data_IF_021130984337
#
_entry.id   IF_021130984337
#
_cell.length_a   1.000
_cell.length_b   1.000
_cell.length_c   1.000
_cell.angle_alpha   90.00
_cell.angle_beta   90.00
_cell.angle_gamma   90.00
#
_symmetry.space_group_name_H-M   'P 1'
#
loop_
_entity.id
_entity.type
_entity.pdbx_description
1 polymer ?
#
# COMPACT_ATOMS: atom_id res chain seq x y z
N UNK A 1 -19.03 -9.28 -12.32
CA UNK A 1 -17.72 -9.66 -13.20
C UNK A 1 -17.14 -10.06 -12.05
N UNK A 2 -16.19 -10.57 -12.55
CA UNK A 2 -14.71 -11.06 -11.71
C UNK A 2 -13.45 -10.19 -11.67
N UNK A 3 -13.22 -9.45 -10.84
CA UNK A 3 -11.63 -8.72 -11.06
C UNK A 3 -10.27 -9.53 -11.07
N UNK A 4 -9.31 -9.41 -11.89
CA UNK A 4 -7.71 -9.85 -11.43
C UNK A 4 -7.32 -8.98 -10.70
N UNK A 5 -6.55 -9.14 -9.77
CA UNK A 5 -5.92 -8.61 -8.99
C UNK A 5 -4.49 -9.40 -9.37
N UNK A 6 -3.49 -8.33 -9.68
CA UNK A 6 -1.86 -9.05 -9.86
C UNK A 6 -1.27 -7.37 -8.81
N UNK A 7 -0.79 -9.05 -8.11
CA UNK A 7 0.09 -7.75 -6.30
C UNK A 7 1.29 -8.60 -6.84
N UNK A 8 2.33 -8.09 -6.55
CA UNK A 8 3.73 -8.12 -6.82
C UNK A 8 4.53 -8.27 -5.44
N UNK A 9 5.29 -9.26 -5.21
CA UNK A 9 5.72 -9.33 -3.90
C UNK A 9 6.36 -8.32 -3.56
N UNK A 10 6.68 -8.29 -2.29
CA UNK A 10 7.48 -6.83 -1.94
C UNK A 10 8.34 -6.94 -1.44
N UNK A 11 10.01 -6.90 -1.87
CA UNK A 11 11.02 -7.32 -0.75
C UNK A 11 10.86 -6.95 0.89
N UNK A 12 10.17 -5.85 1.58
CA UNK A 12 10.31 -5.52 3.02
C UNK A 12 9.14 -6.33 3.96
N UNK A 13 8.56 -7.27 3.44
CA UNK A 13 7.59 -8.36 4.62
C UNK A 13 8.69 -9.20 4.77
N UNK A 14 8.46 -9.02 6.09
CA UNK A 14 8.63 -9.73 7.10
C UNK A 14 8.70 -11.67 6.99
N UNK A 15 7.65 -11.63 6.44
CA UNK A 15 7.48 -12.94 5.44
C UNK A 15 8.34 -13.71 4.43
N UNK A 16 9.02 -12.93 4.21
CA UNK A 16 9.69 -13.02 3.00
C UNK A 16 11.50 -13.17 3.31
N UNK A 17 11.55 -13.59 4.61
CA UNK A 17 12.64 -13.52 5.61
C UNK A 17 13.72 -12.35 5.82
N UNK A 18 14.95 -12.13 6.51
CA UNK A 18 15.49 -10.92 6.74
C UNK A 18 17.05 -11.12 4.98
N UNK A 19 16.94 -12.33 4.78
CA UNK A 19 17.94 -12.83 3.49
C UNK A 19 17.36 -12.56 2.33
N UNK A 20 16.27 -11.78 2.07
CA UNK A 20 15.19 -11.57 1.37
C UNK A 20 15.33 -13.32 -0.07
N UNK A 21 16.30 -14.53 0.61
CA UNK A 21 16.23 -15.45 -0.29
C UNK A 21 14.73 -16.02 -0.75
N UNK A 22 13.61 -16.28 0.00
CA UNK A 22 12.10 -16.10 -0.67
C UNK A 22 12.14 -14.98 -1.94
N UNK A 23 12.55 -14.11 -1.80
CA UNK A 23 11.73 -12.96 -3.00
C UNK A 23 12.50 -13.53 -4.08
N UNK A 24 14.29 -13.27 -3.75
CA UNK A 24 15.25 -13.77 -5.19
C UNK A 24 14.55 -15.36 -5.80
N UNK A 25 13.75 -16.08 -4.94
CA UNK A 25 13.26 -17.25 -5.87
C UNK A 25 12.17 -17.53 -6.27
N UNK A 26 11.37 -16.30 -5.76
CA UNK A 26 9.77 -15.85 -6.16
C UNK A 26 9.22 -14.84 -6.98
N UNK A 27 9.98 -13.97 -6.94
CA UNK A 27 9.83 -12.54 -7.21
C UNK A 27 10.01 -13.02 -8.94
N UNK A 28 8.93 -12.09 -9.54
CA UNK A 28 8.76 -12.22 -11.03
C UNK A 28 8.49 -10.49 -11.24
N UNK A 29 8.91 -9.62 -11.83
CA UNK A 29 8.84 -8.84 -12.63
C UNK A 29 7.69 -8.58 -13.14
N UNK A 30 6.15 -7.95 -12.88
CA UNK A 30 5.45 -7.76 -13.53
C UNK A 30 5.63 -6.61 -14.66
N UNK A 31 6.66 -5.66 -14.72
CA UNK A 31 6.46 -4.72 -15.62
C UNK A 31 6.33 -5.36 -17.29
N UNK A 32 7.06 -6.43 -17.80
CA UNK A 32 6.76 -6.46 -19.27
C UNK A 32 5.12 -7.17 -18.96
N UNK A 33 4.73 -8.17 -18.25
CA UNK A 33 3.13 -8.61 -18.07
C UNK A 33 2.53 -7.13 -18.22
N UNK A 34 1.99 -6.21 -17.65
CA UNK A 34 1.35 -5.55 -17.39
C UNK A 34 1.29 -4.64 -18.59
N UNK A 35 2.57 -4.27 -18.99
CA UNK A 35 3.30 -3.73 -20.70
C UNK A 35 2.23 -4.03 -21.57
N UNK A 36 2.23 -5.66 -21.70
CA UNK A 36 1.45 -6.24 -23.05
C UNK A 36 -0.10 -6.58 -22.51
N UNK A 37 -0.47 -6.46 -21.48
CA UNK A 37 -2.03 -6.39 -20.64
C UNK A 37 -2.58 -4.96 -21.38
N UNK A 38 -1.82 -4.02 -20.97
CA UNK A 38 -2.30 -2.41 -21.32
C UNK A 38 -2.18 -2.49 -23.06
N UNK A 39 -1.44 -3.05 -24.13
CA UNK A 39 -1.48 -3.18 -25.18
C UNK A 39 -2.57 -3.66 -25.89
N UNK A 40 -2.79 -4.67 -25.17
CA UNK A 40 -4.34 -5.44 -25.60
C UNK A 40 -6.15 -4.79 -24.65
N UNK A 41 -5.51 -3.46 -23.98
CA UNK A 41 -6.54 -2.95 -23.44
C UNK A 41 -7.64 -1.70 -24.27
N UNK A 42 -8.48 -1.54 -23.70
CA UNK A 42 -9.52 -0.46 -24.37
C UNK A 42 -9.09 0.37 -23.56
N UNK A 43 -8.99 0.64 -22.77
CA UNK A 43 -9.06 1.50 -21.37
C UNK A 43 -7.56 1.09 -20.35
N UNK A 44 -7.27 2.30 -19.72
CA UNK A 44 -6.55 2.26 -18.97
C UNK A 44 -6.59 3.21 -17.98
N UNK A 45 -7.02 2.58 -16.66
CA UNK A 45 -7.33 3.95 -15.44
C UNK A 45 -6.23 3.80 -14.54
N UNK A 46 -5.73 5.08 -13.65
CA UNK A 46 -5.19 5.02 -12.57
C UNK A 46 -6.21 5.68 -11.64
N UNK A 47 -6.64 4.81 -10.36
CA UNK A 47 -7.00 5.12 -9.37
C UNK A 47 -6.61 5.77 -8.21
N UNK A 48 -6.41 7.44 -8.16
CA UNK A 48 -5.42 7.35 -7.06
C UNK A 48 -5.73 7.59 -5.90
N UNK A 49 -7.25 7.14 -5.64
CA UNK A 49 -7.84 6.97 -4.48
C UNK A 49 -6.75 5.03 -4.61
N UNK A 50 -6.08 4.90 -3.25
CA UNK A 50 -5.56 3.71 -2.92
C UNK A 50 -4.60 3.36 -3.54
N UNK A 51 -3.49 3.99 -3.59
CA UNK A 51 -2.14 3.30 -3.77
C UNK A 51 -2.01 3.70 -5.48
N UNK A 52 -2.29 4.77 -6.59
CA UNK A 52 -2.24 4.73 -7.51
C UNK A 52 -2.52 3.52 -8.50
N UNK A 53 -3.36 3.28 -7.90
CA UNK A 53 -3.46 1.77 -8.62
C UNK A 53 -3.90 1.24 -10.18
N UNK A 54 -3.28 0.92 -10.99
CA UNK A 54 -3.55 0.49 -11.96
C UNK A 54 -4.55 -0.21 -12.67
N UNK A 55 -5.39 0.17 -13.06
CA UNK A 55 -7.12 -0.39 -13.51
C UNK A 55 -7.07 -0.70 -15.03
N UNK A 56 -6.88 -1.82 -15.80
CA UNK A 56 -6.90 -1.94 -17.21
C UNK A 56 -8.14 -3.19 -17.87
N UNK A 57 -8.59 -2.47 -18.57
CA UNK A 57 -10.41 -3.08 -19.20
C UNK A 57 -9.94 -3.85 -20.33
N UNK A 58 -10.19 -4.66 -20.56
CA UNK A 58 -10.05 -5.86 -21.95
C UNK A 58 -11.02 -6.14 -22.80
N UNK A 59 -11.32 -6.39 -24.01
CA UNK A 59 -12.53 -6.21 -25.37
C UNK A 59 -13.36 -7.32 -24.35
N UNK A 60 -12.62 -8.61 -23.68
CA UNK A 60 -13.61 -9.81 -23.52
C UNK A 60 -14.27 -9.42 -21.89
N UNK A 61 -14.37 -8.20 -21.29
CA UNK A 61 -15.08 -8.00 -20.29
C UNK A 61 -14.06 -8.39 -18.54
N UNK A 62 -12.62 -8.85 -19.12
CA UNK A 62 -12.06 -8.86 -17.84
C UNK A 62 -11.01 -7.38 -17.45
N UNK A 63 -11.59 -7.54 -16.14
CA UNK A 63 -11.10 -6.30 -15.59
C UNK A 63 -9.92 -6.31 -14.69
N UNK A 64 -8.73 -5.75 -14.48
CA UNK A 64 -7.34 -6.31 -14.04
C UNK A 64 -7.04 -4.91 -13.26
N UNK A 65 -6.46 -5.37 -11.71
CA UNK A 65 -6.00 -4.33 -11.30
C UNK A 65 -4.77 -4.96 -10.91
N UNK A 66 -3.48 -3.97 -10.90
CA UNK A 66 -2.21 -3.57 -10.31
C UNK A 66 -1.80 -3.17 -8.82
N UNK A 67 -1.05 -3.98 -8.49
CA UNK A 67 -1.01 -3.63 -7.54
C UNK A 67 1.30 -3.72 -7.41
N UNK A 68 1.81 -3.18 -8.09
CA UNK A 68 3.23 -2.83 -8.33
C UNK A 68 3.75 -1.58 -7.25
N UNK A 69 4.70 -2.28 -6.37
CA UNK A 69 4.80 -1.33 -5.12
C UNK A 69 6.05 -0.69 -5.88
N UNK A 70 5.94 1.06 -6.22
CA UNK A 70 6.45 1.74 -6.54
C UNK A 70 6.71 3.17 -5.91
N UNK A 71 7.30 3.54 -6.18
CA UNK A 71 7.20 5.60 -5.50
C UNK A 71 5.83 5.73 -5.86
N UNK A 72 5.45 5.89 -7.11
CA UNK A 72 4.25 6.18 -7.90
C UNK A 72 2.70 5.38 -6.77
N UNK A 73 2.95 4.47 -6.26
CA UNK A 73 2.14 3.89 -5.65
C UNK A 73 2.00 4.11 -4.44
N UNK A 74 3.38 4.30 -3.55
CA UNK A 74 3.23 5.40 -2.86
C UNK A 74 2.67 6.81 -2.56
N UNK A 75 3.21 7.66 -3.56
CA UNK A 75 2.61 8.97 -4.09
C UNK A 75 0.85 9.05 -4.00
N UNK A 76 0.50 7.66 -3.97
CA UNK A 76 -1.68 7.34 -3.90
C UNK A 76 -1.74 6.89 -2.54
N UNK A 77 -0.83 6.51 -2.17
CA UNK A 77 -1.63 5.78 -0.68
C UNK A 77 -1.87 6.73 0.71
N UNK A 78 -3.29 6.84 0.84
CA UNK A 78 -4.07 7.49 1.62
C UNK A 78 -4.19 6.50 2.82
N UNK A 79 -3.76 5.36 2.87
CA UNK A 79 -4.02 4.55 4.22
C UNK A 79 -3.58 4.73 5.43
N UNK A 80 -3.90 5.16 6.51
CA UNK A 80 -3.53 5.12 7.75
C UNK A 80 -3.78 2.94 8.22
N UNK A 81 -2.61 2.77 9.15
CA UNK A 81 -3.08 1.33 9.71
C UNK A 81 -3.39 1.43 11.55
N UNK A 82 -3.93 1.04 12.39
CA UNK A 82 -4.13 0.42 13.53
C UNK A 82 -3.51 -0.86 13.61
N UNK A 83 -2.39 -1.23 14.45
CA UNK A 83 -2.18 -2.36 14.91
C UNK A 83 -2.77 -2.71 16.13
N UNK A 84 -2.40 -4.26 16.26
CA UNK A 84 -3.01 -4.98 17.23
C UNK A 84 -2.53 -4.52 19.12
N UNK A 85 -1.81 -4.13 18.58
CA UNK A 85 -0.97 -3.16 20.11
C UNK A 85 -1.63 -2.04 20.49
N UNK A 86 -2.65 -0.98 19.29
CA UNK A 86 -2.98 0.12 19.49
C UNK A 86 -2.12 0.65 19.19
N UNK A 87 -0.73 0.40 18.16
CA UNK A 87 0.17 1.90 17.66
C UNK A 87 -0.56 2.08 16.65
N UNK A 88 -0.99 3.41 16.10
CA UNK A 88 -1.53 4.57 14.55
C UNK A 88 0.29 4.18 13.52
N UNK A 89 -0.13 3.92 12.58
CA UNK A 89 0.70 3.82 11.54
C UNK A 89 0.66 4.56 10.19
N UNK A 90 1.75 5.36 9.66
CA UNK A 90 1.53 6.16 8.59
C UNK A 90 1.73 5.30 7.34
N UNK A 91 2.09 4.06 7.40
CA UNK A 91 2.29 2.91 6.25
C UNK A 91 2.91 1.69 7.09
N UNK A 92 2.48 1.05 5.92
CA UNK A 92 2.88 -0.43 6.42
C UNK A 92 3.87 -1.23 6.99
N UNK A 93 5.04 0.00 6.26
CA UNK A 93 6.41 -1.20 6.83
C UNK A 93 7.41 -0.13 7.51
N UNK A 94 6.68 1.44 8.20
CA UNK A 94 7.28 1.92 9.09
C UNK A 94 7.23 1.85 10.43
N UNK A 95 7.47 0.49 11.19
CA UNK A 95 6.57 -0.26 12.13
C UNK A 95 7.75 0.81 13.31
N UNK A 96 8.38 1.19 13.24
CA UNK A 96 9.41 2.60 14.02
C UNK A 96 8.40 3.70 14.42
N UNK A 97 8.00 3.90 13.51
CA UNK A 97 6.73 5.16 13.47
C UNK A 97 5.71 5.27 14.09
N UNK A 98 5.28 4.32 14.85
CA UNK A 98 3.73 4.18 15.68
C UNK A 98 3.56 4.81 16.71
N UNK A 99 2.44 5.60 16.81
CA UNK A 99 2.26 6.05 18.13
C UNK A 99 1.35 5.45 18.98
N UNK A 100 1.33 5.22 20.19
CA UNK A 100 0.12 4.39 20.58
C UNK A 100 -0.93 5.37 21.08
N UNK A 101 -2.12 5.25 20.99
CA UNK A 101 -3.47 5.44 20.86
C UNK A 101 -4.44 4.70 22.20
N UNK A 102 -3.67 3.36 22.01
CA UNK A 102 -4.53 2.52 23.11
C UNK A 102 -4.55 3.19 24.30
N UNK A 103 -3.21 3.51 24.81
CA UNK A 103 -2.97 4.52 26.44
C UNK A 103 -3.96 5.86 25.95
N UNK A 104 -3.68 6.52 25.12
CA UNK A 104 -4.87 7.50 25.52
C UNK A 104 -6.31 7.50 25.07
N UNK A 105 -6.89 6.51 24.55
CA UNK A 105 -8.63 5.82 24.82
C UNK A 105 -8.59 5.53 25.92
N UNK A 106 -7.78 5.00 26.97
CA UNK A 106 -7.92 4.59 28.26
C UNK A 106 -7.69 6.32 29.21
N UNK A 107 -7.55 7.44 28.84
CA UNK A 107 -7.45 8.41 29.74
C UNK A 107 -8.43 9.59 28.66
N UNK A 108 -9.19 10.64 29.87
CA UNK A 108 -9.86 11.42 29.22
C UNK A 108 -9.80 12.93 28.15
N UNK A 109 -8.27 12.22 27.11
CA UNK A 109 -8.11 13.10 26.41
C UNK A 109 -9.15 13.52 25.14
N UNK A 110 -9.06 14.90 24.79
CA UNK A 110 -9.99 15.99 24.30
C UNK A 110 -9.76 15.23 22.39
N UNK A 111 -10.42 15.54 21.81
CA UNK A 111 -10.35 15.03 20.35
C UNK A 111 -9.46 15.64 19.45
N UNK A 112 -9.31 16.97 19.85
CA UNK A 112 -7.91 17.77 19.91
C UNK A 112 -6.95 16.82 19.70
N UNK A 113 -6.31 16.09 20.86
CA UNK A 113 -5.36 15.66 21.20
C UNK A 113 -5.40 15.06 20.22
N UNK A 114 -6.16 13.62 19.42
CA UNK A 114 -5.96 12.55 19.03
C UNK A 114 -6.47 13.29 17.50
N UNK A 115 -6.16 14.42 16.92
CA UNK A 115 -6.61 15.32 15.81
C UNK A 115 -4.90 15.35 15.66
N UNK A 116 -4.10 15.84 16.62
CA UNK A 116 -2.95 16.11 16.60
C UNK A 116 -1.73 14.54 16.60
N UNK A 117 -2.23 13.90 17.06
CA UNK A 117 -1.49 12.54 16.94
C UNK A 117 -1.98 11.64 15.13
N UNK A 118 -3.14 12.01 14.86
CA UNK A 118 -3.28 11.84 13.48
C UNK A 118 -2.24 12.54 12.58
N UNK A 119 -2.28 14.07 12.50
CA UNK A 119 -1.70 14.98 12.23
C UNK A 119 -0.02 14.51 12.31
N UNK A 120 0.38 14.46 13.18
CA UNK A 120 1.57 13.91 13.68
C UNK A 120 2.03 12.66 12.85
N UNK A 121 1.48 11.71 12.87
CA UNK A 121 1.76 10.48 11.67
C UNK A 121 1.84 10.41 10.72
N UNK A 122 0.76 11.75 9.76
CA UNK A 122 0.44 11.58 8.47
C UNK A 122 1.75 12.27 7.74
N UNK A 123 2.64 13.54 8.63
CA UNK A 123 3.38 14.33 9.07
C UNK A 123 4.31 13.57 8.44
N UNK A 124 4.83 12.84 9.32
CA UNK A 124 5.85 11.93 9.30
C UNK A 124 6.36 10.82 8.23
N UNK A 125 5.55 10.87 7.24
CA UNK A 125 5.36 10.18 6.22
C UNK A 125 6.52 10.93 4.91
N UNK A 126 7.82 11.00 5.39
CA UNK A 126 9.28 10.73 4.58
C UNK A 126 8.70 9.98 3.19
N UNK A 127 9.31 10.69 2.16
CA UNK A 127 8.73 11.02 0.60
C UNK A 127 9.49 9.84 0.12
N UNK A 128 8.77 8.38 0.37
CA UNK A 128 8.62 7.32 -0.41
C UNK A 128 9.99 6.44 -0.32
N UNK A 129 9.84 5.30 0.33
CA UNK A 129 10.62 4.30 0.55
C UNK A 129 12.00 4.04 -0.45
#
# INVERSE_FOLDING_TARGET
>A
GHILQLIELHTRSDAVGKEKAFYEKYHIDLEQTIYDLEKKAFDVKIRGMMQNRKVIFHPNGAVIEVIHPSHEFCMGCTKLRVGCDGNLFGCLYKADSGKNIKDDLNHDHSLSHFEKVVKEVVDSREPYY
#
